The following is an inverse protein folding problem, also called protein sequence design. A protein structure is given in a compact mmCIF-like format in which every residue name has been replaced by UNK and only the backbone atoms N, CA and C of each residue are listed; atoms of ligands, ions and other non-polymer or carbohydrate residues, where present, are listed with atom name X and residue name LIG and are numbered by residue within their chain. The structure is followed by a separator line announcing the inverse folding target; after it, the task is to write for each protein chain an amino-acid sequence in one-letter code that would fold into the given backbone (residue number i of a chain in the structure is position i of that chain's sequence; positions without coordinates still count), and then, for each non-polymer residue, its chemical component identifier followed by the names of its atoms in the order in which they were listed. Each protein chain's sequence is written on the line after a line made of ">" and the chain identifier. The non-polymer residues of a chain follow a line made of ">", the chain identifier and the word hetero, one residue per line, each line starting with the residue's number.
data_IF_707285996664
#
_entry.id   IF_707285996664
#
_cell.length_a   1.000
_cell.length_b   1.000
_cell.length_c   1.000
_cell.angle_alpha   90.00
_cell.angle_beta   90.00
_cell.angle_gamma   90.00
#
_symmetry.space_group_name_H-M   'P 1'
#
loop_
_entity.id
_entity.type
_entity.pdbx_description
1 polymer ?
#
# COMPACT_ATOMS: atom_id res chain seq x y z
N UNK A 1 -0.54 26.50 3.59
CA UNK A 1 0.50 24.76 3.32
C UNK A 1 -1.04 24.40 2.19
N UNK A 2 -0.80 25.11 1.04
CA UNK A 2 -1.89 24.50 -0.16
C UNK A 2 -1.62 22.71 -0.03
N UNK A 3 -2.29 22.02 0.97
CA UNK A 3 -2.54 20.36 0.38
C UNK A 3 -3.26 20.61 -0.65
N UNK A 4 -2.37 20.53 -1.82
CA UNK A 4 -3.42 19.97 -2.76
C UNK A 4 -4.25 18.91 -3.23
N UNK A 5 -5.77 19.84 -3.10
CA UNK A 5 -6.40 18.21 -3.90
C UNK A 5 -6.10 18.44 -5.19
N UNK A 6 -4.72 17.56 -5.22
CA UNK A 6 -4.56 17.03 -6.68
C UNK A 6 -5.80 15.99 -6.92
N UNK A 7 -6.25 15.73 -7.98
CA UNK A 7 -7.44 14.92 -8.05
C UNK A 7 -6.86 13.24 -8.44
N UNK A 8 -5.86 12.96 -7.64
CA UNK A 8 -5.27 11.29 -7.27
C UNK A 8 -6.34 10.68 -7.26
N UNK A 9 -7.09 10.74 -6.51
CA UNK A 9 -8.23 10.12 -5.46
C UNK A 9 -9.44 9.62 -6.88
N UNK A 10 -9.58 11.16 -7.64
CA UNK A 10 -10.56 11.35 -8.99
C UNK A 10 -9.79 10.06 -9.82
N UNK A 11 -8.99 10.17 -10.31
CA UNK A 11 -7.75 9.77 -11.65
C UNK A 11 -7.60 8.38 -10.88
N UNK A 12 -7.01 8.07 -10.01
CA UNK A 12 -7.38 6.79 -9.20
C UNK A 12 -8.83 5.70 -9.71
N UNK A 13 -9.70 6.09 -9.01
CA UNK A 13 -11.08 5.58 -9.55
C UNK A 13 -11.56 5.44 -10.80
N UNK A 14 -11.57 6.92 -11.54
CA UNK A 14 -11.70 6.83 -12.91
C UNK A 14 -10.61 5.79 -14.07
N UNK A 15 -9.54 5.86 -13.22
CA UNK A 15 -8.29 4.64 -13.93
C UNK A 15 -8.76 3.45 -13.59
N UNK A 16 -9.34 2.95 -12.43
CA UNK A 16 -9.85 1.32 -12.03
C UNK A 16 -11.00 1.35 -12.92
N UNK A 17 -11.61 2.15 -12.74
CA UNK A 17 -12.99 1.99 -13.81
C UNK A 17 -12.28 1.50 -15.82
N UNK A 18 -11.81 2.47 -16.06
CA UNK A 18 -10.91 2.25 -17.61
C UNK A 18 -10.78 0.73 -17.59
N UNK A 19 -9.93 0.60 -16.60
CA UNK A 19 -9.24 -0.94 -16.58
C UNK A 19 -10.06 -2.47 -15.91
N UNK A 20 -10.89 -1.94 -15.59
CA UNK A 20 -12.10 -2.99 -15.22
C UNK A 20 -12.80 -2.89 -16.15
N UNK A 21 -13.87 -1.99 -17.51
CA UNK A 21 -14.57 -2.36 -18.52
C UNK A 21 -13.86 -3.28 -19.55
N UNK A 22 -12.91 -3.55 -19.64
CA UNK A 22 -12.41 -4.25 -21.07
C UNK A 22 -12.42 -5.67 -20.22
N UNK A 23 -12.03 -5.94 -18.86
CA UNK A 23 -12.37 -7.26 -18.57
C UNK A 23 -13.83 -7.64 -18.40
N UNK A 24 -14.61 -6.63 -17.96
CA UNK A 24 -16.25 -7.17 -17.57
C UNK A 24 -16.55 -7.47 -19.51
N UNK A 25 -16.22 -7.23 -20.37
CA UNK A 25 -16.84 -6.98 -21.53
C UNK A 25 -15.94 -8.59 -21.71
N UNK A 26 -14.97 -8.87 -21.62
CA UNK A 26 -14.27 -10.30 -21.78
C UNK A 26 -14.74 -11.36 -20.87
N UNK A 27 -15.76 -11.32 -19.53
CA UNK A 27 -16.01 -11.97 -19.02
C UNK A 27 -17.89 -12.37 -19.22
N UNK A 28 -18.16 -11.21 -20.29
CA UNK A 28 -19.77 -11.02 -20.42
C UNK A 28 -19.29 -12.28 -21.62
N UNK A 29 -18.50 -12.21 -22.77
CA UNK A 29 -18.21 -12.43 -23.56
C UNK A 29 -18.16 -14.30 -23.41
N UNK A 30 -17.48 -14.50 -22.57
CA UNK A 30 -16.75 -16.02 -21.59
C UNK A 30 -18.30 -16.26 -21.17
N UNK A 31 -19.08 -15.88 -20.16
CA UNK A 31 -20.67 -15.97 -19.94
C UNK A 31 -21.51 -16.23 -21.18
N UNK A 32 -21.30 -15.73 -22.38
CA UNK A 32 -22.36 -15.90 -23.54
C UNK A 32 -21.67 -16.98 -24.11
N UNK A 33 -20.65 -17.50 -24.45
CA UNK A 33 -20.39 -18.29 -24.77
C UNK A 33 -20.28 -20.04 -24.31
N UNK A 34 -19.99 -19.58 -22.77
CA UNK A 34 -19.80 -21.09 -21.95
C UNK A 34 -21.34 -20.82 -20.92
N UNK A 35 -22.61 -21.25 -20.72
CA UNK A 35 -23.68 -21.30 -19.69
C UNK A 35 -22.80 -21.76 -18.52
N UNK A 36 -21.72 -22.67 -18.22
CA UNK A 36 -21.45 -23.26 -17.27
C UNK A 36 -20.65 -22.35 -16.55
N UNK A 37 -19.66 -21.37 -17.05
CA UNK A 37 -18.88 -19.70 -16.44
C UNK A 37 -20.47 -19.04 -15.94
N UNK A 38 -21.12 -18.29 -16.95
CA UNK A 38 -22.47 -18.04 -16.57
C UNK A 38 -23.44 -18.28 -14.95
N UNK A 39 -23.51 -19.82 -15.17
CA UNK A 39 -24.25 -20.04 -14.07
C UNK A 39 -23.52 -20.53 -12.70
N UNK A 40 -21.94 -20.81 -12.55
CA UNK A 40 -20.77 -21.13 -11.61
C UNK A 40 -20.28 -19.64 -11.08
N UNK A 41 -19.93 -19.18 -12.29
CA UNK A 41 -18.82 -18.06 -11.78
C UNK A 41 -19.27 -16.93 -11.64
N UNK A 42 -20.21 -16.22 -12.53
CA UNK A 42 -20.85 -15.04 -12.58
C UNK A 42 -22.22 -14.78 -12.00
N UNK A 43 -23.43 -15.75 -11.85
CA UNK A 43 -24.70 -15.57 -11.17
C UNK A 43 -24.29 -15.35 -9.44
N UNK A 44 -23.75 -16.64 -9.28
CA UNK A 44 -23.75 -16.82 -8.10
C UNK A 44 -23.08 -15.54 -6.80
N UNK A 45 -21.99 -14.56 -7.48
CA UNK A 45 -21.89 -13.30 -6.39
C UNK A 45 -23.13 -12.37 -6.98
N UNK A 46 -23.66 -12.02 -8.10
CA UNK A 46 -24.84 -11.17 -8.55
C UNK A 46 -25.79 -11.45 -7.26
N UNK A 47 -26.43 -12.84 -7.03
CA UNK A 47 -27.31 -13.48 -6.82
C UNK A 47 -27.42 -13.00 -4.92
N UNK A 48 -25.90 -13.58 -4.49
CA UNK A 48 -25.64 -13.75 -3.25
C UNK A 48 -25.73 -12.09 -2.39
N UNK A 49 -25.03 -10.83 -3.30
CA UNK A 49 -25.37 -9.34 -3.57
C UNK A 49 -26.53 -8.91 -3.58
N UNK A 50 -27.76 -9.32 -3.87
CA UNK A 50 -28.62 -8.97 -3.86
C UNK A 50 -29.46 -9.84 -2.72
N UNK A 51 -28.95 -10.74 -2.56
CA UNK A 51 -29.40 -11.27 -0.91
C UNK A 51 -29.39 -10.16 0.40
N UNK A 52 -27.83 -10.09 0.17
CA UNK A 52 -27.52 -9.55 1.39
C UNK A 52 -28.00 -7.93 1.29
N UNK A 53 -28.27 -7.37 0.24
CA UNK A 53 -28.64 -6.13 0.32
C UNK A 53 -29.95 -5.69 0.17
N UNK A 54 -31.08 -7.11 0.27
CA UNK A 54 -32.35 -6.77 0.27
C UNK A 54 -32.30 -6.84 1.62
N UNK A 55 -31.08 -8.07 2.61
CA UNK A 55 -31.36 -8.18 4.08
C UNK A 55 -30.99 -7.27 4.96
N UNK A 56 -30.06 -6.18 4.63
CA UNK A 56 -29.42 -5.44 5.34
C UNK A 56 -29.91 -3.88 5.07
N UNK A 57 -30.61 -3.82 3.65
CA UNK A 57 -31.64 -2.68 3.82
C UNK A 57 -33.18 -3.19 4.74
N UNK A 58 -33.63 -3.96 4.55
CA UNK A 58 -34.79 -4.44 5.70
C UNK A 58 -34.26 -4.21 7.36
N UNK A 59 -32.92 -4.81 7.58
CA UNK A 59 -32.40 -4.57 8.54
C UNK A 59 -32.73 -3.47 9.04
N UNK A 60 -31.76 -2.59 8.03
CA UNK A 60 -31.51 -1.16 8.88
C UNK A 60 -32.87 0.00 8.63
N UNK A 61 -33.99 -0.79 7.58
CA UNK A 61 -35.51 -0.30 7.80
C UNK A 61 -36.37 -0.85 9.08
N UNK A 62 -36.01 -1.84 9.74
CA UNK A 62 -36.35 -2.46 11.10
C UNK A 62 -37.43 -2.78 10.39
N UNK A 63 -37.90 -3.37 9.37
CA UNK A 63 -38.85 -4.22 8.69
C UNK A 63 -38.72 -5.86 8.75
N UNK A 64 -39.40 -6.13 9.11
CA UNK A 64 -39.78 -7.66 8.78
C UNK A 64 -39.07 -8.56 8.09
N UNK A 65 -38.27 -9.24 8.27
CA UNK A 65 -36.89 -9.81 7.22
C UNK A 65 -38.14 -10.78 6.18
N UNK A 66 -37.61 -10.50 5.03
CA UNK A 66 -38.24 -11.29 3.88
C UNK A 66 -37.69 -12.86 3.93
N UNK A 67 -38.58 -13.64 4.11
CA UNK A 67 -38.98 -15.26 4.16
C UNK A 67 -37.95 -16.06 2.56
N UNK A 68 -38.10 -15.09 1.40
CA UNK A 68 -37.21 -15.41 0.51
C UNK A 68 -37.10 -14.44 -0.36
N UNK A 69 -35.81 -13.99 -1.28
CA UNK A 69 -35.84 -12.71 -1.58
C UNK A 69 -35.90 -12.89 -3.19
N UNK A 70 -36.48 -12.31 -3.97
CA UNK A 70 -36.72 -12.52 -5.49
C UNK A 70 -35.71 -12.35 -6.35
N UNK A 71 -35.12 -13.55 -6.93
CA UNK A 71 -33.57 -13.98 -7.55
C UNK A 71 -34.24 -12.85 -9.44
N UNK A 72 -32.85 -12.22 -9.52
CA UNK A 72 -32.95 -11.39 -10.49
C UNK A 72 -32.87 -11.87 -11.56
N UNK A 73 -33.47 -11.53 -12.95
CA UNK A 73 -33.36 -12.12 -14.00
C UNK A 73 -32.26 -12.19 -14.79
N UNK A 74 -31.93 -13.80 -15.21
CA UNK A 74 -30.71 -14.32 -15.54
C UNK A 74 -29.72 -13.56 -16.51
N UNK A 75 -30.13 -12.55 -17.09
CA UNK A 75 -29.71 -11.54 -17.80
C UNK A 75 -28.65 -10.64 -16.74
N UNK A 76 -29.89 -9.86 -16.34
CA UNK A 76 -29.42 -8.48 -15.52
C UNK A 76 -28.18 -9.17 -14.33
N UNK A 77 -28.40 -10.46 -14.13
CA UNK A 77 -27.75 -11.07 -13.16
C UNK A 77 -26.36 -10.98 -13.44
N UNK A 78 -26.26 -11.73 -14.98
CA UNK A 78 -25.15 -12.06 -15.51
C UNK A 78 -24.46 -10.68 -15.58
N UNK A 79 -24.74 -9.56 -15.97
CA UNK A 79 -24.52 -8.16 -16.42
C UNK A 79 -23.52 -7.79 -15.25
N UNK A 80 -24.86 -7.72 -13.96
CA UNK A 80 -23.86 -7.00 -12.56
C UNK A 80 -23.10 -8.19 -12.07
N UNK A 81 -22.90 -9.52 -12.02
CA UNK A 81 -21.83 -10.58 -11.64
C UNK A 81 -20.47 -9.82 -12.59
N UNK A 82 -20.65 -9.79 -14.03
CA UNK A 82 -19.38 -9.90 -14.68
C UNK A 82 -19.01 -8.68 -14.34
N UNK A 83 -20.07 -6.97 -14.22
CA UNK A 83 -19.52 -6.22 -13.55
C UNK A 83 -18.48 -5.95 -12.24
N UNK A 84 -19.23 -6.51 -11.44
CA UNK A 84 -18.40 -6.75 -10.25
C UNK A 84 -17.15 -7.51 -9.85
N UNK A 85 -17.06 -8.57 -10.54
CA UNK A 85 -16.20 -9.86 -10.98
C UNK A 85 -14.75 -8.89 -11.57
N UNK A 86 -15.46 -8.51 -12.89
CA UNK A 86 -13.94 -7.75 -12.91
C UNK A 86 -13.76 -6.38 -12.00
N UNK A 87 -14.24 -6.29 -11.58
CA UNK A 87 -13.87 -5.06 -10.65
C UNK A 87 -12.62 -5.34 -9.31
N UNK A 88 -13.33 -6.71 -8.67
CA UNK A 88 -12.69 -7.31 -7.51
C UNK A 88 -11.53 -7.69 -8.12
N UNK A 89 -11.42 -8.42 -9.73
CA UNK A 89 -10.21 -8.99 -10.28
C UNK A 89 -9.41 -7.71 -10.84
N UNK A 90 -9.45 -6.74 -10.91
CA UNK A 90 -8.48 -5.05 -10.80
C UNK A 90 -7.79 -4.68 -9.57
N UNK A 91 -9.15 -4.93 -8.50
CA UNK A 91 -8.28 -4.48 -6.74
C UNK A 91 -7.62 -5.71 -6.58
N UNK A 92 -7.57 -6.55 -6.91
CA UNK A 92 -6.74 -7.72 -6.52
C UNK A 92 -5.51 -7.82 -7.27
N UNK A 93 -5.66 -7.70 -8.20
CA UNK A 93 -4.03 -7.29 -9.25
C UNK A 93 -3.06 -6.13 -8.55
N UNK A 94 -4.30 -4.68 -9.16
CA UNK A 94 -3.46 -3.30 -8.53
C UNK A 94 -3.17 -3.61 -7.02
N UNK A 95 -4.02 -3.59 -6.09
CA UNK A 95 -3.47 -3.87 -4.73
C UNK A 95 -2.57 -4.97 -4.15
N UNK A 96 -2.53 -6.05 -5.15
CA UNK A 96 -1.13 -7.19 -4.56
C UNK A 96 0.09 -6.63 -5.50
N UNK A 97 0.42 -5.80 -6.32
CA UNK A 97 1.19 -5.24 -7.09
C UNK A 97 1.89 -4.27 -6.06
N UNK A 98 0.87 -3.31 -5.46
CA UNK A 98 0.97 -2.03 -4.94
C UNK A 98 1.66 -2.51 -3.48
N UNK A 99 0.80 -3.56 -2.57
CA UNK A 99 0.87 -4.23 -1.74
C UNK A 99 2.70 -4.72 -1.57
N UNK A 100 3.13 -5.47 -2.62
CA UNK A 100 3.79 -6.59 -3.13
C UNK A 100 5.42 -5.42 -2.82
N UNK A 101 5.03 -3.85 -4.16
CA UNK A 101 6.22 -3.09 -4.31
C UNK A 101 6.06 -2.39 -2.58
N UNK A 102 5.59 -1.85 -2.18
CA UNK A 102 5.77 -1.67 -0.58
C UNK A 102 6.29 -2.16 0.01
N UNK A 103 5.90 -3.19 0.31
CA UNK A 103 7.19 -4.65 0.66
C UNK A 103 8.19 -4.59 0.54
N UNK A 104 9.25 -4.71 -0.81
CA UNK A 104 10.09 -4.30 -1.57
C UNK A 104 10.82 -3.28 -1.01
N UNK A 105 9.92 -2.11 -1.15
CA UNK A 105 10.60 -0.99 -0.73
C UNK A 105 11.47 -0.41 0.66
N UNK A 106 10.28 -0.91 1.78
CA UNK A 106 10.50 -1.11 2.70
C UNK A 106 11.66 -1.76 3.34
N UNK A 107 12.19 -3.37 2.78
CA UNK A 107 13.33 -3.45 3.34
C UNK A 107 14.21 -2.98 2.35
N UNK A 108 14.55 -2.25 1.34
CA UNK A 108 15.39 -1.17 0.87
C UNK A 108 15.80 -0.36 2.05
N UNK A 109 14.87 0.44 2.05
CA UNK A 109 15.19 1.49 3.22
C UNK A 109 15.01 1.21 4.35
N UNK A 110 15.01 0.01 5.31
CA UNK A 110 15.68 -0.05 6.22
C UNK A 110 17.32 -0.45 6.46
N UNK A 111 17.65 -1.20 5.21
CA UNK A 111 19.25 -1.29 4.60
C UNK A 111 19.75 -0.32 4.37
N UNK A 112 19.44 0.68 3.95
CA UNK A 112 20.18 2.20 3.63
C UNK A 112 20.28 2.49 4.90
N UNK A 113 18.79 2.76 5.74
CA UNK A 113 19.02 3.21 7.05
C UNK A 113 20.36 2.72 8.05
N UNK A 114 20.11 1.65 7.97
CA UNK A 114 21.42 0.84 8.41
C UNK A 114 22.92 1.21 8.04
N UNK A 115 22.97 1.34 6.89
CA UNK A 115 24.21 1.79 6.08
C UNK A 115 24.30 2.93 7.08
N UNK A 116 23.42 3.72 6.47
CA UNK A 116 23.53 5.28 7.10
C UNK A 116 24.23 5.83 8.54
N UNK A 117 23.39 5.19 9.28
CA UNK A 117 23.74 4.88 10.58
C UNK A 117 24.89 4.16 10.97
N UNK A 118 25.54 3.14 10.71
CA UNK A 118 27.09 2.83 10.65
C UNK A 118 27.86 3.61 9.67
N UNK A 119 27.41 4.46 9.06
CA UNK A 119 28.50 5.20 8.64
C UNK A 119 28.90 6.73 9.82
N UNK A 120 27.56 6.79 9.82
CA UNK A 120 27.60 8.06 10.80
C UNK A 120 28.21 7.48 12.28
N UNK A 121 28.04 6.49 12.88
CA UNK A 121 28.69 5.68 13.82
C UNK A 121 30.22 5.51 13.64
N UNK A 122 30.76 5.89 12.49
CA UNK A 122 32.28 5.73 12.15
C UNK A 122 32.35 7.06 11.67
N UNK A 123 32.24 8.07 11.54
CA UNK A 123 32.25 9.17 11.21
C UNK A 123 32.17 9.93 13.30
N UNK A 124 31.47 9.65 14.00
CA UNK A 124 31.57 9.79 15.19
C UNK A 124 32.83 9.07 15.95
N UNK A 125 33.31 8.09 15.36
CA UNK A 125 34.21 7.92 16.50
C UNK A 125 35.66 8.05 16.03
N UNK A 126 35.68 8.53 14.30
CA UNK A 126 36.92 9.30 13.93
C UNK A 126 37.01 11.31 14.73
N UNK A 127 35.87 11.56 14.78
CA UNK A 127 35.48 12.98 15.52
C UNK A 127 36.21 12.74 16.83
N UNK A 128 35.88 11.66 17.60
CA UNK A 128 36.20 11.43 18.97
C UNK A 128 37.70 11.07 19.23
N UNK A 129 38.50 10.04 17.89
CA UNK A 129 39.53 9.63 18.35
C UNK A 129 40.52 11.66 17.78
N UNK A 130 40.19 12.18 16.79
CA UNK A 130 40.84 13.42 16.66
C UNK A 130 41.09 13.98 17.84
N UNK A 131 39.56 14.18 18.44
CA UNK A 131 39.52 15.31 19.86
C UNK A 131 40.65 14.61 20.63
N UNK A 132 40.42 13.13 21.31
CA UNK A 132 41.39 12.83 22.37
C UNK A 132 42.73 13.11 21.58
N UNK A 133 43.54 13.36 20.22
CA UNK A 133 44.92 13.14 19.70
C UNK A 133 44.91 14.85 20.26
N UNK A 134 43.92 16.16 19.62
CA UNK A 134 44.10 17.20 20.01
C UNK A 134 44.23 17.36 21.81
N UNK A 135 43.55 17.11 22.36
CA UNK A 135 43.54 16.91 24.07
C UNK A 135 45.33 16.27 24.29
N UNK A 136 45.64 15.49 23.84
CA UNK A 136 47.15 15.82 23.98
C UNK A 136 47.85 16.07 23.50
N UNK A 137 47.91 16.63 22.41
CA UNK A 137 48.75 17.66 22.11
C UNK A 137 49.05 19.21 22.59
N UNK A 138 47.32 19.46 23.41
CA UNK A 138 47.46 20.71 23.91
C UNK A 138 47.90 20.02 25.50
N UNK A 139 48.30 18.75 26.19
CA UNK A 139 49.00 18.31 27.07
C UNK A 139 50.33 18.91 26.79
N UNK A 140 50.60 17.90 25.68
CA UNK A 140 52.52 18.40 25.53
C UNK A 140 52.17 19.60 25.32
N UNK A 141 52.08 20.64 24.74
CA UNK A 141 52.56 21.84 24.64
C UNK A 141 52.31 22.22 25.95
N UNK A 142 51.68 22.37 26.67
CA UNK A 142 51.62 22.89 27.86
C UNK A 142 52.72 22.07 29.01
N UNK A 143 52.87 20.68 28.68
CA UNK A 143 54.08 20.67 29.46
C UNK A 143 55.79 20.84 29.36
N UNK A 144 55.67 21.08 27.62
CA UNK A 144 57.04 21.55 27.19
C UNK A 144 56.93 22.94 27.68
N UNK A 145 55.93 23.82 27.80
CA UNK A 145 56.03 25.20 27.68
C UNK A 145 56.42 25.14 29.55
N UNK A 146 56.33 24.56 30.27
CA UNK A 146 56.24 24.33 31.52
C UNK A 146 57.63 24.44 31.82
N UNK A 147 58.39 23.35 31.22
CA UNK A 147 59.83 22.99 31.72
C UNK A 147 60.79 24.19 30.81
N UNK A 148 60.01 24.72 29.91
CA UNK A 148 60.77 25.72 29.34
C UNK A 148 60.83 27.31 29.81
N UNK A 149 59.80 27.54 30.60
CA UNK A 149 60.09 28.34 31.26
C UNK A 149 60.38 28.40 33.08
N UNK A 150 60.72 26.98 33.40
CA UNK A 150 61.04 26.74 34.40
C UNK A 150 62.98 26.51 34.42
N UNK A 151 63.33 26.24 33.47
CA UNK A 151 64.91 26.63 32.83
C UNK A 151 65.37 27.91 32.50
N UNK A 152 64.67 28.76 32.90
CA UNK A 152 65.10 30.18 32.39
C UNK A 152 65.65 31.01 33.57
N UNK A 153 65.17 30.32 34.56
CA UNK A 153 65.83 30.68 36.29
C UNK A 153 67.02 30.29 36.36
#
# INVERSE_FOLDING_TARGET
>A
MVIGSFPLGKIFVHGLKRVSKPIGNLLMWAGKHNPHVRRYIIIPPAQLYNKFEVRWKMQMLRLKQPKRVPPLPSAIATQLGTDMLSEVIVFIIGGGLIVHEFSRQQLKTRKKLQEEMEQRRVLFEQLDGISADLEQQDKDISYIRAVLNGNKT
#
